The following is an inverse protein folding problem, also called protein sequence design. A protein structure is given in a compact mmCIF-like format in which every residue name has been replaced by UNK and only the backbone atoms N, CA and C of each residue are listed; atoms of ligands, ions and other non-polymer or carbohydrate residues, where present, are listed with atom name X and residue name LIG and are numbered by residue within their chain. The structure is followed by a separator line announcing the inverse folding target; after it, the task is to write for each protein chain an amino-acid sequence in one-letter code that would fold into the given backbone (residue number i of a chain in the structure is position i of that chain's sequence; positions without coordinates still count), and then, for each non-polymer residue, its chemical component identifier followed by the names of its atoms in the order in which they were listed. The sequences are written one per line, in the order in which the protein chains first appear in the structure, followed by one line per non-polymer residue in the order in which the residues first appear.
data_IF_460864760586
#
_entry.id   IF_460864760586
#
_cell.length_a   1.000
_cell.length_b   1.000
_cell.length_c   1.000
_cell.angle_alpha   90.00
_cell.angle_beta   90.00
_cell.angle_gamma   90.00
#
_symmetry.space_group_name_H-M   'P 1'
#
loop_
_entity.id
_entity.type
_entity.pdbx_description
1 polymer ?
2 non-polymer ?
3 non-polymer ?
4 non-polymer ?
5 water ?
#
# COMPACT_ATOMS: atom_id res chain seq x y z
N UNK A 9 3.19 -5.04 26.20
CA UNK A 9 4.15 -5.60 27.16
C UNK A 9 4.74 -6.92 26.69
N UNK A 10 5.96 -6.84 26.20
CA UNK A 10 6.56 -7.96 25.48
C UNK A 10 7.15 -8.95 26.45
N UNK A 11 7.18 -10.21 26.04
CA UNK A 11 7.88 -11.20 26.84
C UNK A 11 9.37 -11.09 26.59
N UNK A 12 10.14 -11.85 27.37
CA UNK A 12 11.54 -11.97 27.13
C UNK A 12 11.78 -12.44 25.70
N UNK A 13 12.73 -11.81 25.02
CA UNK A 13 13.08 -12.23 23.68
C UNK A 13 14.59 -12.17 23.58
N UNK A 14 15.18 -13.09 22.84
CA UNK A 14 16.61 -13.04 22.60
C UNK A 14 16.86 -12.77 21.13
N UNK A 15 17.57 -11.67 20.86
CA UNK A 15 17.91 -11.30 19.48
C UNK A 15 19.14 -10.41 19.49
N UNK A 16 19.76 -10.17 18.32
CA UNK A 16 20.98 -9.39 18.24
C UNK A 16 20.76 -7.96 18.70
N UNK A 17 21.70 -7.46 19.47
CA UNK A 17 21.62 -6.09 19.99
C UNK A 17 21.79 -5.08 18.85
N UNK A 18 20.90 -4.09 18.75
CA UNK A 18 21.17 -3.02 17.79
C UNK A 18 22.40 -2.24 18.24
N UNK A 19 23.17 -1.75 17.29
CA UNK A 19 24.36 -1.00 17.63
C UNK A 19 24.27 0.41 17.06
N UNK A 20 24.27 1.36 17.97
CA UNK A 20 24.09 2.76 17.68
C UNK A 20 25.09 3.29 16.64
N UNK A 21 26.32 2.77 16.70
CA UNK A 21 27.37 3.25 15.81
C UNK A 21 27.56 2.34 14.59
N UNK A 22 26.61 1.43 14.39
CA UNK A 22 26.60 0.59 13.20
C UNK A 22 25.23 0.70 12.51
N UNK A 23 25.14 1.57 11.49
CA UNK A 23 23.87 1.67 10.75
C UNK A 23 23.51 0.34 10.12
N UNK A 24 22.21 0.12 9.94
CA UNK A 24 21.71 -1.08 9.27
C UNK A 24 21.90 -0.98 7.76
N UNK A 25 21.69 0.21 7.22
CA UNK A 25 21.82 0.45 5.80
C UNK A 25 22.57 1.77 5.68
N UNK A 26 23.65 1.78 4.90
CA UNK A 26 24.35 3.04 4.65
C UNK A 26 24.11 3.54 3.24
N UNK A 27 23.42 2.74 2.45
CA UNK A 27 23.25 3.04 1.03
C UNK A 27 21.96 3.78 0.72
N UNK A 28 21.04 3.82 1.68
CA UNK A 28 19.73 4.38 1.45
C UNK A 28 19.26 5.22 2.63
N UNK A 29 18.32 6.11 2.32
CA UNK A 29 17.65 6.89 3.34
C UNK A 29 16.66 6.00 4.09
N UNK A 30 16.79 5.93 5.41
CA UNK A 30 15.90 5.05 6.18
C UNK A 30 14.90 5.80 7.07
N UNK A 31 14.95 7.13 7.05
CA UNK A 31 13.93 7.92 7.75
C UNK A 31 13.64 9.18 6.95
N UNK A 32 12.36 9.55 6.87
CA UNK A 32 11.99 10.77 6.16
C UNK A 32 12.32 12.01 7.03
N UNK A 33 12.26 13.20 6.43
CA UNK A 33 12.54 14.39 7.24
C UNK A 33 11.47 14.69 8.27
N UNK A 34 10.33 13.99 8.23
CA UNK A 34 9.33 14.14 9.29
C UNK A 34 9.35 12.93 10.23
N UNK A 35 10.45 12.19 10.18
CA UNK A 35 10.76 11.12 11.13
C UNK A 35 9.84 9.90 10.98
N UNK A 36 9.39 9.67 9.75
CA UNK A 36 8.73 8.39 9.43
C UNK A 36 9.81 7.44 8.93
N UNK A 37 9.82 6.21 9.44
CA UNK A 37 10.75 5.23 8.88
C UNK A 37 10.45 4.94 7.40
N UNK A 38 11.51 4.70 6.66
CA UNK A 38 11.42 4.17 5.29
C UNK A 38 11.83 2.72 5.38
N UNK A 39 10.87 1.84 5.06
CA UNK A 39 11.01 0.41 5.37
C UNK A 39 11.78 -0.32 4.27
N UNK A 40 13.00 -0.74 4.63
CA UNK A 40 13.90 -1.49 3.77
C UNK A 40 14.31 -2.73 4.51
N UNK A 41 14.68 -3.78 3.77
CA UNK A 41 15.25 -4.93 4.40
C UNK A 41 16.50 -4.56 5.18
N UNK A 42 16.60 -5.09 6.40
CA UNK A 42 17.74 -4.82 7.25
C UNK A 42 17.41 -3.83 8.35
N UNK A 43 16.32 -3.08 8.20
CA UNK A 43 16.00 -2.02 9.15
C UNK A 43 15.16 -2.52 10.30
N UNK A 44 14.52 -3.69 10.15
CA UNK A 44 13.58 -4.14 11.16
C UNK A 44 13.85 -5.57 11.59
N UNK A 45 13.52 -5.88 12.84
CA UNK A 45 13.55 -7.24 13.37
C UNK A 45 12.10 -7.68 13.43
N UNK A 46 11.73 -8.56 12.52
CA UNK A 46 10.34 -8.92 12.38
C UNK A 46 9.82 -9.71 13.59
N UNK A 47 10.72 -10.33 14.35
CA UNK A 47 10.25 -11.02 15.55
C UNK A 47 9.69 -10.03 16.56
N UNK A 48 10.36 -8.89 16.73
CA UNK A 48 9.85 -7.89 17.67
C UNK A 48 8.52 -7.33 17.17
N UNK A 49 8.46 -6.99 15.91
CA UNK A 49 7.23 -6.43 15.35
C UNK A 49 6.07 -7.41 15.39
N UNK A 50 6.36 -8.67 15.06
CA UNK A 50 5.29 -9.67 15.12
C UNK A 50 4.71 -9.76 16.51
N UNK A 51 5.58 -9.73 17.51
CA UNK A 51 5.11 -9.81 18.90
C UNK A 51 4.23 -8.61 19.24
N UNK A 52 4.67 -7.41 18.88
CA UNK A 52 3.91 -6.22 19.21
C UNK A 52 2.51 -6.29 18.59
N UNK A 53 2.44 -6.69 17.32
CA UNK A 53 1.14 -6.68 16.64
C UNK A 53 0.24 -7.86 17.04
N UNK A 54 0.85 -9.02 17.34
CA UNK A 54 0.05 -10.15 17.82
C UNK A 54 -0.54 -9.86 19.18
N UNK A 55 0.19 -9.14 20.02
CA UNK A 55 -0.32 -8.86 21.38
C UNK A 55 -1.53 -7.93 21.33
N UNK A 56 -1.70 -7.22 20.22
CA UNK A 56 -2.89 -6.42 20.00
C UNK A 56 -3.96 -7.15 19.16
N UNK A 57 -3.75 -8.45 18.89
CA UNK A 57 -4.63 -9.26 18.01
C UNK A 57 -5.03 -8.50 16.75
N UNK A 58 -4.02 -7.97 16.08
CA UNK A 58 -4.20 -7.13 14.91
C UNK A 58 -4.87 -7.87 13.76
N UNK A 59 -5.88 -7.24 13.16
CA UNK A 59 -6.50 -7.77 11.95
C UNK A 59 -6.22 -6.82 10.81
N UNK A 60 -5.75 -7.37 9.69
CA UNK A 60 -5.40 -6.55 8.53
C UNK A 60 -6.37 -6.88 7.41
N UNK A 61 -7.04 -5.88 6.86
CA UNK A 61 -7.85 -6.07 5.68
C UNK A 61 -7.06 -5.72 4.45
N UNK A 62 -7.25 -6.49 3.39
CA UNK A 62 -6.56 -6.25 2.13
C UNK A 62 -7.64 -6.12 1.10
N UNK A 63 -7.68 -4.95 0.44
CA UNK A 63 -8.67 -4.70 -0.60
C UNK A 63 -8.03 -4.81 -1.97
N UNK A 64 -8.75 -5.44 -2.88
CA UNK A 64 -8.27 -5.58 -4.24
C UNK A 64 -9.46 -5.57 -5.16
N UNK A 65 -9.32 -4.90 -6.30
CA UNK A 65 -10.35 -4.82 -7.30
C UNK A 65 -9.98 -5.69 -8.49
N UNK A 66 -10.94 -6.47 -8.94
CA UNK A 66 -10.68 -7.32 -10.08
C UNK A 66 -11.91 -7.31 -10.95
N UNK A 67 -11.95 -6.34 -11.84
CA UNK A 67 -13.12 -6.11 -12.67
C UNK A 67 -12.79 -6.45 -14.10
N UNK A 68 -13.79 -6.99 -14.82
CA UNK A 68 -13.61 -7.39 -16.22
C UNK A 68 -12.46 -8.40 -16.34
N UNK A 69 -11.51 -8.16 -17.23
CA UNK A 69 -10.51 -9.18 -17.53
C UNK A 69 -9.56 -9.44 -16.36
N UNK A 70 -9.49 -8.49 -15.43
CA UNK A 70 -8.50 -8.56 -14.36
C UNK A 70 -8.81 -9.62 -13.32
N UNK A 71 -10.00 -10.25 -13.40
CA UNK A 71 -10.26 -11.40 -12.54
C UNK A 71 -9.22 -12.48 -12.77
N UNK A 72 -8.62 -12.52 -13.96
CA UNK A 72 -7.62 -13.53 -14.29
C UNK A 72 -6.37 -13.45 -13.39
N UNK A 73 -6.14 -12.28 -12.80
CA UNK A 73 -4.99 -12.10 -11.91
C UNK A 73 -5.19 -12.61 -10.48
N UNK A 74 -6.43 -12.96 -10.13
CA UNK A 74 -6.70 -13.21 -8.71
C UNK A 74 -6.04 -14.49 -8.21
N UNK A 75 -5.94 -15.52 -9.04
CA UNK A 75 -5.41 -16.80 -8.57
C UNK A 75 -3.99 -16.63 -8.07
N UNK A 76 -3.11 -16.06 -8.89
CA UNK A 76 -1.73 -15.86 -8.43
C UNK A 76 -1.64 -14.82 -7.30
N UNK A 77 -2.45 -13.77 -7.38
CA UNK A 77 -2.41 -12.76 -6.33
C UNK A 77 -2.72 -13.38 -4.97
N UNK A 78 -3.81 -14.17 -4.91
CA UNK A 78 -4.23 -14.73 -3.62
C UNK A 78 -3.34 -15.87 -3.15
N UNK A 79 -2.93 -16.74 -4.08
CA UNK A 79 -2.05 -17.83 -3.67
C UNK A 79 -0.74 -17.30 -3.11
N UNK A 80 -0.19 -16.28 -3.74
CA UNK A 80 1.06 -15.73 -3.24
C UNK A 80 0.83 -14.91 -1.98
N UNK A 81 -0.34 -14.27 -1.84
CA UNK A 81 -0.62 -13.57 -0.58
C UNK A 81 -0.65 -14.56 0.59
N UNK A 82 -1.19 -15.75 0.35
CA UNK A 82 -1.20 -16.77 1.40
C UNK A 82 0.21 -17.19 1.82
N UNK A 83 1.17 -17.14 0.91
CA UNK A 83 2.54 -17.51 1.25
C UNK A 83 3.31 -16.39 1.91
N UNK A 84 2.93 -15.14 1.65
CA UNK A 84 3.81 -14.04 2.03
C UNK A 84 3.22 -12.87 2.77
N UNK A 85 1.90 -12.72 2.78
CA UNK A 85 1.28 -11.48 3.31
C UNK A 85 0.76 -11.69 4.73
N UNK A 86 1.39 -11.02 5.69
CA UNK A 86 0.89 -11.05 7.08
C UNK A 86 0.73 -12.45 7.64
N UNK A 87 1.63 -13.37 7.28
CA UNK A 87 1.45 -14.73 7.76
C UNK A 87 1.61 -14.77 9.28
N UNK A 88 0.66 -15.42 9.93
CA UNK A 88 0.64 -15.45 11.38
C UNK A 88 -0.33 -14.48 12.02
N UNK A 89 -0.83 -13.54 11.22
CA UNK A 89 -1.77 -12.56 11.71
C UNK A 89 -3.14 -12.78 11.12
N UNK A 90 -4.14 -12.15 11.71
CA UNK A 90 -5.49 -12.23 11.18
C UNK A 90 -5.61 -11.38 9.93
N UNK A 91 -6.12 -11.95 8.86
CA UNK A 91 -6.24 -11.26 7.57
C UNK A 91 -7.64 -11.41 7.01
N UNK A 92 -8.20 -10.34 6.46
CA UNK A 92 -9.48 -10.44 5.80
C UNK A 92 -9.30 -9.86 4.42
N UNK A 93 -9.43 -10.69 3.38
CA UNK A 93 -9.34 -10.19 2.01
C UNK A 93 -10.70 -9.71 1.56
N UNK A 94 -10.75 -8.55 0.92
CA UNK A 94 -11.98 -8.06 0.35
C UNK A 94 -11.79 -7.94 -1.14
N UNK A 95 -12.43 -8.82 -1.90
CA UNK A 95 -12.23 -8.84 -3.34
C UNK A 95 -13.46 -8.21 -4.00
N UNK A 96 -13.25 -7.08 -4.68
CA UNK A 96 -14.33 -6.37 -5.35
C UNK A 96 -14.32 -6.75 -6.81
N UNK A 97 -15.42 -7.30 -7.28
CA UNK A 97 -15.43 -7.80 -8.64
C UNK A 97 -16.82 -7.70 -9.24
N UNK A 98 -16.86 -7.61 -10.56
CA UNK A 98 -18.13 -7.69 -11.27
C UNK A 98 -18.49 -9.13 -11.61
N UNK A 99 -17.62 -10.07 -11.27
CA UNK A 99 -17.82 -11.48 -11.63
C UNK A 99 -17.52 -12.38 -10.44
N UNK A 100 -18.42 -12.41 -9.46
CA UNK A 100 -18.12 -13.19 -8.25
C UNK A 100 -17.80 -14.65 -8.56
N UNK A 101 -18.42 -15.21 -9.59
CA UNK A 101 -18.18 -16.63 -9.86
C UNK A 101 -16.80 -16.89 -10.48
N UNK A 102 -16.12 -15.84 -10.93
CA UNK A 102 -14.77 -15.99 -11.50
C UNK A 102 -13.70 -15.93 -10.43
N UNK A 103 -14.10 -15.68 -9.18
CA UNK A 103 -13.10 -15.65 -8.11
C UNK A 103 -12.63 -17.07 -7.86
N UNK A 104 -11.32 -17.31 -7.91
CA UNK A 104 -10.83 -18.67 -7.80
C UNK A 104 -10.97 -19.21 -6.40
N UNK A 105 -11.07 -20.53 -6.27
CA UNK A 105 -11.08 -21.15 -4.96
C UNK A 105 -9.64 -21.24 -4.49
N UNK A 106 -9.31 -20.45 -3.48
CA UNK A 106 -7.96 -20.49 -2.89
C UNK A 106 -8.09 -20.92 -1.45
N UNK A 107 -7.28 -21.90 -1.06
CA UNK A 107 -7.31 -22.39 0.30
C UNK A 107 -6.57 -21.40 1.19
N UNK A 108 -7.20 -21.02 2.30
CA UNK A 108 -6.61 -20.02 3.17
C UNK A 108 -6.09 -20.64 4.46
N UNK A 109 -5.00 -20.08 4.98
CA UNK A 109 -4.50 -20.44 6.30
C UNK A 109 -5.45 -20.06 7.42
N UNK A 110 -5.19 -20.61 8.60
CA UNK A 110 -6.08 -20.33 9.72
C UNK A 110 -6.07 -18.82 10.06
N UNK A 111 -7.20 -18.29 10.51
CA UNK A 111 -7.25 -16.89 10.89
C UNK A 111 -7.38 -15.94 9.70
N UNK A 112 -7.63 -16.48 8.51
CA UNK A 112 -7.69 -15.67 7.30
C UNK A 112 -9.01 -15.95 6.63
N UNK A 113 -9.63 -14.90 6.11
CA UNK A 113 -10.90 -15.07 5.44
C UNK A 113 -11.00 -14.20 4.23
N UNK A 114 -11.91 -14.57 3.34
CA UNK A 114 -12.08 -13.84 2.11
C UNK A 114 -13.54 -13.54 1.90
N UNK A 115 -13.85 -12.29 1.56
CA UNK A 115 -15.20 -11.89 1.22
C UNK A 115 -15.21 -11.34 -0.18
N UNK A 116 -16.18 -11.76 -0.96
CA UNK A 116 -16.36 -11.27 -2.30
C UNK A 116 -17.44 -10.21 -2.29
N UNK A 117 -17.13 -9.04 -2.81
CA UNK A 117 -18.08 -7.93 -2.85
C UNK A 117 -18.34 -7.62 -4.29
N UNK A 118 -19.58 -7.82 -4.72
CA UNK A 118 -19.89 -7.63 -6.12
C UNK A 118 -20.11 -6.16 -6.45
N UNK A 119 -19.52 -5.70 -7.54
CA UNK A 119 -19.71 -4.34 -8.01
C UNK A 119 -20.09 -4.37 -9.49
N UNK A 120 -20.52 -3.23 -10.03
CA UNK A 120 -20.82 -3.17 -11.45
C UNK A 120 -19.53 -3.00 -12.25
N UNK A 121 -19.55 -3.43 -13.51
CA UNK A 121 -18.37 -3.29 -14.36
C UNK A 121 -18.20 -1.86 -14.88
N UNK A 130 -10.22 4.58 -11.10
CA UNK A 130 -10.30 5.70 -10.16
C UNK A 130 -11.28 5.42 -9.02
N UNK A 131 -12.47 4.89 -9.35
CA UNK A 131 -13.59 4.62 -8.43
C UNK A 131 -13.33 3.60 -7.29
N UNK A 132 -12.10 3.11 -7.20
CA UNK A 132 -11.71 2.37 -6.02
C UNK A 132 -11.82 3.28 -4.78
N UNK A 133 -11.51 4.56 -4.97
CA UNK A 133 -11.51 5.47 -3.84
C UNK A 133 -12.91 5.58 -3.23
N UNK A 134 -13.91 5.72 -4.09
CA UNK A 134 -15.28 5.83 -3.61
C UNK A 134 -15.70 4.54 -2.91
N UNK A 135 -15.38 3.40 -3.49
CA UNK A 135 -15.81 2.14 -2.92
C UNK A 135 -15.21 1.95 -1.52
N UNK A 136 -13.94 2.31 -1.35
CA UNK A 136 -13.30 2.10 -0.06
C UNK A 136 -13.84 3.02 1.03
N UNK A 137 -14.10 4.28 0.67
CA UNK A 137 -14.43 5.31 1.66
C UNK A 137 -15.89 5.34 2.08
N UNK A 138 -16.79 5.12 1.13
CA UNK A 138 -18.21 5.33 1.37
C UNK A 138 -18.97 4.02 1.59
N UNK A 139 -18.96 3.17 0.56
CA UNK A 139 -19.79 1.96 0.61
C UNK A 139 -19.39 0.99 1.71
N UNK A 140 -18.09 0.93 1.99
CA UNK A 140 -17.59 -0.10 2.89
C UNK A 140 -17.17 0.47 4.24
N UNK A 141 -17.46 1.74 4.44
CA UNK A 141 -17.00 2.46 5.62
C UNK A 141 -17.26 1.73 6.95
N UNK A 142 -18.53 1.41 7.20
CA UNK A 142 -18.91 0.83 8.48
C UNK A 142 -18.39 -0.60 8.62
N UNK A 143 -18.47 -1.37 7.54
CA UNK A 143 -17.95 -2.73 7.56
C UNK A 143 -16.47 -2.79 7.94
N UNK A 144 -15.65 -1.95 7.31
CA UNK A 144 -14.23 -2.05 7.61
C UNK A 144 -13.94 -1.61 9.04
N UNK A 145 -14.63 -0.57 9.53
CA UNK A 145 -14.38 -0.10 10.88
C UNK A 145 -14.64 -1.19 11.92
N UNK A 146 -15.60 -2.05 11.64
CA UNK A 146 -15.99 -3.10 12.58
C UNK A 146 -15.17 -4.38 12.43
N UNK A 147 -14.53 -4.55 11.27
CA UNK A 147 -13.92 -5.86 10.98
C UNK A 147 -12.41 -5.91 11.01
N UNK A 148 -11.76 -4.78 10.74
CA UNK A 148 -10.30 -4.80 10.69
C UNK A 148 -9.68 -3.59 11.37
N UNK A 149 -8.40 -3.69 11.72
CA UNK A 149 -7.66 -2.59 12.35
C UNK A 149 -6.91 -1.74 11.37
N UNK A 150 -6.39 -2.37 10.33
CA UNK A 150 -5.67 -1.69 9.27
C UNK A 150 -6.22 -2.13 7.95
N UNK A 151 -6.10 -1.26 6.95
CA UNK A 151 -6.48 -1.58 5.59
C UNK A 151 -5.28 -1.39 4.70
N UNK A 152 -5.11 -2.33 3.77
CA UNK A 152 -4.05 -2.25 2.78
C UNK A 152 -4.75 -2.34 1.42
N UNK A 153 -4.46 -1.40 0.55
CA UNK A 153 -5.18 -1.29 -0.72
C UNK A 153 -4.20 -1.45 -1.85
N UNK A 154 -4.39 -2.48 -2.67
CA UNK A 154 -3.42 -2.80 -3.70
C UNK A 154 -4.03 -3.09 -5.06
N UNK A 155 -3.18 -3.00 -6.07
CA UNK A 155 -3.52 -3.48 -7.43
C UNK A 155 -3.50 -5.00 -7.47
N UNK A 156 -4.31 -5.57 -8.38
CA UNK A 156 -4.45 -7.03 -8.47
C UNK A 156 -3.45 -7.67 -9.43
N UNK A 157 -2.91 -6.88 -10.37
CA UNK A 157 -2.01 -7.38 -11.40
C UNK A 157 -0.59 -7.52 -10.85
N UNK A 158 -0.50 -8.24 -9.75
CA UNK A 158 0.70 -8.25 -8.92
C UNK A 158 0.83 -9.61 -8.28
N UNK A 159 2.02 -9.91 -7.77
CA UNK A 159 2.19 -11.12 -7.00
C UNK A 159 3.16 -10.84 -5.86
N UNK A 160 2.97 -11.53 -4.76
CA UNK A 160 3.90 -11.48 -3.67
C UNK A 160 5.00 -12.47 -3.93
N UNK A 161 6.24 -12.04 -3.77
CA UNK A 161 7.37 -12.94 -3.93
C UNK A 161 8.19 -13.08 -2.65
N UNK A 162 7.92 -12.24 -1.66
CA UNK A 162 8.67 -12.35 -0.44
C UNK A 162 7.82 -11.69 0.63
N UNK A 163 8.32 -11.74 1.84
CA UNK A 163 7.61 -11.26 3.03
C UNK A 163 7.04 -9.84 2.89
N UNK A 164 5.73 -9.70 3.14
CA UNK A 164 5.14 -8.41 3.36
C UNK A 164 4.36 -8.56 4.64
N UNK A 165 4.84 -7.93 5.70
CA UNK A 165 4.30 -8.19 7.03
C UNK A 165 4.03 -6.92 7.82
N UNK A 166 3.93 -7.09 9.14
CA UNK A 166 3.44 -6.01 9.99
C UNK A 166 4.43 -4.85 10.11
N UNK A 167 5.64 -5.03 9.58
CA UNK A 167 6.53 -3.89 9.48
C UNK A 167 5.91 -2.75 8.70
N UNK A 168 4.93 -3.00 7.85
CA UNK A 168 4.33 -1.88 7.10
C UNK A 168 3.27 -1.13 7.89
N UNK A 169 2.78 -1.71 8.98
CA UNK A 169 1.57 -1.15 9.60
C UNK A 169 1.86 0.05 10.48
N UNK A 170 0.96 1.02 10.39
CA UNK A 170 1.18 2.35 10.94
C UNK A 170 -0.10 3.11 10.61
N UNK A 171 -0.29 4.31 11.21
CA UNK A 171 -1.52 5.00 10.85
C UNK A 171 -1.72 5.28 9.35
N UNK A 172 -0.66 5.66 8.63
CA UNK A 172 -0.81 5.97 7.20
C UNK A 172 0.48 5.68 6.48
N UNK A 173 0.45 4.83 5.46
CA UNK A 173 1.65 4.62 4.70
C UNK A 173 1.42 4.77 3.20
N UNK A 174 2.48 5.21 2.54
CA UNK A 174 2.56 5.14 1.09
C UNK A 174 3.82 4.40 0.72
N UNK A 175 3.92 4.06 -0.55
CA UNK A 175 5.03 3.25 -1.06
C UNK A 175 5.73 4.01 -2.18
N UNK A 176 7.04 4.04 -2.16
CA UNK A 176 7.77 4.67 -3.25
C UNK A 176 7.55 3.98 -4.58
N UNK A 177 7.08 4.74 -5.57
CA UNK A 177 6.90 4.20 -6.90
C UNK A 177 8.27 3.78 -7.44
N UNK A 178 8.37 2.58 -8.03
CA UNK A 178 9.69 2.07 -8.42
C UNK A 178 10.33 2.82 -9.58
N UNK A 179 9.55 3.58 -10.35
CA UNK A 179 10.09 4.35 -11.45
C UNK A 179 10.75 5.64 -11.04
N UNK A 180 10.53 6.10 -9.80
CA UNK A 180 10.89 7.48 -9.47
C UNK A 180 11.72 7.64 -8.21
N UNK A 181 12.12 6.54 -7.57
CA UNK A 181 12.74 6.68 -6.26
C UNK A 181 14.10 7.37 -6.35
N UNK A 182 14.71 7.35 -7.53
CA UNK A 182 15.98 8.03 -7.69
C UNK A 182 15.86 9.37 -8.39
N UNK A 183 14.63 9.83 -8.62
CA UNK A 183 14.40 11.04 -9.40
C UNK A 183 14.26 12.32 -8.56
N UNK A 184 14.58 13.46 -9.16
CA UNK A 184 14.33 14.74 -8.52
C UNK A 184 12.87 15.10 -8.68
N UNK A 185 12.37 15.93 -7.77
CA UNK A 185 10.92 16.19 -7.74
C UNK A 185 10.38 16.79 -9.04
N UNK A 186 11.19 17.57 -9.74
CA UNK A 186 10.75 18.14 -11.01
C UNK A 186 10.37 17.07 -12.05
N UNK A 187 11.00 15.90 -11.96
CA UNK A 187 10.73 14.80 -12.88
C UNK A 187 9.54 13.93 -12.48
N UNK A 188 9.04 14.10 -11.26
CA UNK A 188 7.87 13.35 -10.82
C UNK A 188 6.69 13.71 -11.70
N UNK A 189 5.90 12.69 -12.05
CA UNK A 189 4.74 12.90 -12.91
C UNK A 189 3.50 13.26 -12.10
N UNK A 190 3.67 14.20 -11.18
CA UNK A 190 2.52 14.78 -10.50
C UNK A 190 1.64 15.52 -11.50
N UNK A 191 0.39 15.73 -11.14
CA UNK A 191 -0.45 16.66 -11.90
C UNK A 191 0.13 18.05 -11.78
N UNK A 192 0.36 18.71 -12.93
CA UNK A 192 0.97 20.02 -12.96
C UNK A 192 0.03 21.16 -13.39
N UNK A 193 -1.23 20.87 -13.69
CA UNK A 193 -2.17 21.93 -14.05
C UNK A 193 -2.85 22.46 -12.80
N UNK A 194 -2.71 23.77 -12.54
CA UNK A 194 -3.29 24.39 -11.34
C UNK A 194 -4.80 24.23 -11.30
N UNK A 195 -5.42 23.94 -12.44
CA UNK A 195 -6.88 23.76 -12.51
C UNK A 195 -7.37 22.47 -11.85
N UNK A 196 -6.46 21.53 -11.58
CA UNK A 196 -6.82 20.27 -10.95
C UNK A 196 -6.58 20.31 -9.44
N UNK A 197 -7.48 19.67 -8.69
CA UNK A 197 -7.29 19.51 -7.24
C UNK A 197 -5.99 18.77 -6.90
N UNK A 198 -5.47 18.00 -7.84
CA UNK A 198 -4.25 17.20 -7.62
C UNK A 198 -2.95 17.96 -7.90
N UNK A 199 -3.08 19.22 -8.28
CA UNK A 199 -1.93 20.06 -8.62
C UNK A 199 -0.86 20.10 -7.55
N UNK A 200 0.38 19.85 -7.97
CA UNK A 200 1.54 20.06 -7.14
C UNK A 200 2.56 20.85 -7.96
N UNK A 201 2.96 22.06 -7.48
CA UNK A 201 3.96 22.89 -8.14
C UNK A 201 5.32 22.20 -8.24
N UNK A 202 6.12 22.63 -9.20
CA UNK A 202 7.44 22.02 -9.43
C UNK A 202 8.38 22.08 -8.23
N UNK A 203 8.21 23.06 -7.35
CA UNK A 203 9.07 23.15 -6.17
C UNK A 203 8.56 22.44 -4.91
N UNK A 204 7.53 21.61 -5.06
CA UNK A 204 6.99 20.85 -3.94
C UNK A 204 7.03 19.38 -4.22
N UNK A 205 7.01 18.59 -3.15
CA UNK A 205 6.99 17.15 -3.27
C UNK A 205 8.13 16.49 -2.52
N UNK A 206 7.83 15.43 -1.78
CA UNK A 206 8.85 14.69 -1.08
C UNK A 206 9.21 13.48 -1.93
N UNK A 207 8.19 12.71 -2.29
CA UNK A 207 8.38 11.45 -3.02
C UNK A 207 7.26 11.29 -4.01
N UNK A 208 7.45 10.38 -4.97
CA UNK A 208 6.36 9.97 -5.84
C UNK A 208 5.88 8.61 -5.36
N UNK A 209 4.68 8.59 -4.77
CA UNK A 209 4.12 7.36 -4.20
C UNK A 209 3.31 6.64 -5.25
N UNK A 210 3.35 5.31 -5.20
CA UNK A 210 2.62 4.53 -6.17
C UNK A 210 1.18 4.28 -5.76
N UNK A 211 0.28 4.40 -6.72
CA UNK A 211 -1.13 4.11 -6.48
C UNK A 211 -1.44 2.66 -6.13
N UNK A 212 -0.50 1.78 -6.44
CA UNK A 212 -0.75 0.33 -6.35
C UNK A 212 -0.58 -0.28 -4.96
N UNK A 213 -0.12 0.50 -3.99
CA UNK A 213 0.07 -0.05 -2.65
C UNK A 213 0.08 1.09 -1.62
N UNK A 214 -1.03 1.28 -0.90
CA UNK A 214 -1.07 2.25 0.19
C UNK A 214 -1.94 1.67 1.30
N UNK A 215 -1.93 2.28 2.48
CA UNK A 215 -2.77 1.75 3.53
C UNK A 215 -2.56 2.48 4.83
N UNK A 216 -3.04 1.88 5.90
CA UNK A 216 -2.99 2.57 7.19
C UNK A 216 -4.08 2.06 8.10
N UNK A 217 -4.32 2.74 9.20
CA UNK A 217 -5.46 2.37 10.04
C UNK A 217 -6.73 2.59 9.26
N UNK A 218 -7.80 1.90 9.66
CA UNK A 218 -9.02 2.07 8.91
C UNK A 218 -9.41 3.56 8.86
N UNK A 219 -9.32 4.25 10.00
CA UNK A 219 -9.73 5.65 10.06
C UNK A 219 -8.91 6.48 9.07
N UNK A 220 -7.60 6.29 9.06
CA UNK A 220 -6.77 7.10 8.15
C UNK A 220 -6.96 6.76 6.68
N UNK A 221 -7.20 5.49 6.37
CA UNK A 221 -7.46 5.14 4.99
C UNK A 221 -8.80 5.66 4.54
N UNK A 222 -9.79 5.63 5.43
CA UNK A 222 -11.06 6.22 5.05
C UNK A 222 -10.96 7.74 4.84
N UNK A 223 -10.15 8.42 5.65
CA UNK A 223 -9.92 9.85 5.41
C UNK A 223 -9.24 10.10 4.07
N UNK A 224 -8.23 9.31 3.77
CA UNK A 224 -7.51 9.47 2.52
C UNK A 224 -8.42 9.22 1.32
N UNK A 225 -9.16 8.10 1.36
CA UNK A 225 -9.97 7.76 0.19
C UNK A 225 -11.15 8.72 0.03
N UNK A 226 -11.70 9.22 1.13
CA UNK A 226 -12.75 10.23 1.07
C UNK A 226 -12.22 11.51 0.45
N UNK A 227 -11.03 11.94 0.89
CA UNK A 227 -10.45 13.18 0.38
C UNK A 227 -10.17 13.02 -1.11
N UNK A 228 -9.61 11.88 -1.50
CA UNK A 228 -9.28 11.68 -2.94
C UNK A 228 -10.56 11.62 -3.76
N UNK A 229 -11.58 10.96 -3.25
CA UNK A 229 -12.82 10.86 -3.98
C UNK A 229 -13.45 12.24 -4.15
N UNK A 230 -13.45 13.02 -3.10
CA UNK A 230 -14.01 14.38 -3.18
C UNK A 230 -13.25 15.21 -4.19
N UNK A 231 -11.93 15.13 -4.16
CA UNK A 231 -11.08 15.87 -5.09
C UNK A 231 -11.32 15.43 -6.54
N UNK A 232 -11.47 14.13 -6.73
CA UNK A 232 -11.76 13.61 -8.07
C UNK A 232 -13.10 14.10 -8.60
N UNK A 233 -14.09 14.19 -7.71
CA UNK A 233 -15.40 14.67 -8.13
C UNK A 233 -15.40 16.16 -8.45
N UNK A 234 -14.62 16.93 -7.71
CA UNK A 234 -14.43 18.35 -8.03
C UNK A 234 -13.80 18.50 -9.42
N UNK A 235 -12.75 17.72 -9.68
CA UNK A 235 -12.09 17.75 -11.00
C UNK A 235 -13.07 17.37 -12.11
N UNK A 236 -13.86 16.34 -11.85
CA UNK A 236 -14.83 15.88 -12.84
C UNK A 236 -15.83 16.99 -13.19
N UNK A 237 -16.31 17.70 -12.17
CA UNK A 237 -17.25 18.80 -12.39
C UNK A 237 -16.61 19.96 -13.14
N UNK A 238 -15.28 20.07 -13.03
CA UNK A 238 -14.57 21.12 -13.72
C UNK A 238 -14.03 20.69 -15.07
N UNK A 239 -14.42 19.48 -15.50
CA UNK A 239 -13.98 18.96 -16.79
C UNK A 239 -12.49 18.70 -16.87
N UNK A 240 -11.90 18.25 -15.78
CA UNK A 240 -10.49 17.92 -15.82
C UNK A 240 -10.26 16.57 -15.15
N UNK A 241 -9.33 15.81 -15.69
CA UNK A 241 -8.97 14.52 -15.10
C UNK A 241 -7.47 14.47 -14.90
N UNK A 242 -7.06 14.24 -13.66
CA UNK A 242 -5.64 14.25 -13.33
C UNK A 242 -4.86 13.24 -14.15
N UNK A 243 -3.62 13.61 -14.47
CA UNK A 243 -2.77 12.90 -15.41
C UNK A 243 -2.64 11.40 -15.11
N UNK A 244 -2.48 11.04 -13.84
CA UNK A 244 -2.41 9.64 -13.44
C UNK A 244 -3.54 9.29 -12.49
N UNK A 245 -4.67 9.95 -12.69
CA UNK A 245 -5.93 9.53 -12.05
C UNK A 245 -5.81 9.48 -10.53
N UNK A 246 -6.23 8.37 -9.91
CA UNK A 246 -6.17 8.27 -8.45
C UNK A 246 -4.77 8.41 -7.90
N UNK A 247 -3.76 8.00 -8.65
CA UNK A 247 -2.39 8.11 -8.15
C UNK A 247 -1.99 9.58 -8.00
N UNK A 248 -2.43 10.44 -8.92
CA UNK A 248 -2.16 11.87 -8.79
C UNK A 248 -2.76 12.42 -7.50
N UNK A 249 -4.00 12.05 -7.21
CA UNK A 249 -4.66 12.53 -5.99
C UNK A 249 -4.03 11.94 -4.74
N UNK A 250 -3.64 10.67 -4.78
CA UNK A 250 -2.93 10.06 -3.66
C UNK A 250 -1.66 10.85 -3.34
N UNK A 251 -0.94 11.22 -4.40
CA UNK A 251 0.26 12.03 -4.21
C UNK A 251 -0.02 13.39 -3.61
N UNK A 252 -1.08 14.04 -4.05
CA UNK A 252 -1.44 15.32 -3.43
C UNK A 252 -1.82 15.11 -1.95
N UNK A 253 -2.56 14.05 -1.65
CA UNK A 253 -2.93 13.82 -0.27
C UNK A 253 -1.71 13.60 0.60
N UNK A 254 -0.80 12.75 0.14
CA UNK A 254 0.35 12.39 0.99
C UNK A 254 1.39 13.49 1.08
N UNK A 255 1.36 14.43 0.14
CA UNK A 255 2.16 15.63 0.28
C UNK A 255 1.66 16.48 1.44
N UNK A 256 0.35 16.63 1.53
CA UNK A 256 -0.22 17.51 2.56
C UNK A 256 -0.51 16.80 3.89
N UNK A 257 -0.50 15.46 3.90
CA UNK A 257 -0.76 14.66 5.10
C UNK A 257 0.32 13.59 5.08
N UNK A 258 1.41 13.87 5.77
CA UNK A 258 2.60 13.03 5.63
C UNK A 258 2.35 11.62 6.15
N UNK A 259 2.79 10.62 5.42
CA UNK A 259 2.63 9.25 5.92
C UNK A 259 3.53 8.98 7.10
N UNK A 260 3.08 8.12 8.00
CA UNK A 260 3.83 7.79 9.19
C UNK A 260 4.85 6.66 8.98
N UNK A 261 4.73 5.93 7.86
CA UNK A 261 5.82 5.11 7.34
C UNK A 261 5.79 5.25 5.84
N UNK A 262 6.96 5.09 5.23
CA UNK A 262 7.08 5.03 3.76
C UNK A 262 7.69 3.69 3.41
N UNK A 263 7.06 2.95 2.50
CA UNK A 263 7.62 1.67 2.10
C UNK A 263 8.59 1.86 0.96
N UNK A 264 9.75 1.19 1.04
CA UNK A 264 10.68 1.23 -0.07
C UNK A 264 10.12 0.50 -1.28
N UNK A 265 10.78 0.66 -2.43
CA UNK A 265 10.29 -0.02 -3.64
C UNK A 265 10.40 -1.54 -3.57
N UNK A 266 10.99 -2.11 -2.52
CA UNK A 266 10.90 -3.55 -2.33
C UNK A 266 9.42 -3.97 -2.37
N UNK A 267 8.55 -3.06 -1.92
CA UNK A 267 7.13 -3.32 -1.77
C UNK A 267 6.28 -3.01 -3.00
N UNK A 268 6.91 -2.50 -4.06
CA UNK A 268 6.17 -2.20 -5.27
C UNK A 268 7.18 -2.15 -6.40
N UNK A 269 7.32 -3.26 -7.09
CA UNK A 269 8.41 -3.38 -8.06
C UNK A 269 7.91 -3.97 -9.38
N UNK A 270 8.70 -3.85 -10.42
CA UNK A 270 8.40 -4.49 -11.70
C UNK A 270 9.72 -5.00 -12.22
N UNK A 271 9.96 -6.30 -12.08
CA UNK A 271 11.25 -6.85 -12.41
C UNK A 271 11.50 -6.87 -13.92
N UNK A 272 10.44 -7.02 -14.69
CA UNK A 272 10.60 -7.00 -16.14
C UNK A 272 11.11 -5.64 -16.62
N UNK A 273 10.56 -4.57 -16.06
CA UNK A 273 10.95 -3.22 -16.50
C UNK A 273 12.20 -2.67 -15.83
N UNK A 274 12.54 -3.17 -14.63
CA UNK A 274 13.55 -2.52 -13.78
C UNK A 274 14.60 -3.47 -13.22
N UNK A 275 14.46 -4.78 -13.48
CA UNK A 275 15.49 -5.70 -13.06
C UNK A 275 15.52 -5.94 -11.54
N UNK A 276 16.70 -6.19 -10.99
CA UNK A 276 16.85 -6.41 -9.56
C UNK A 276 18.14 -5.72 -9.13
N UNK A 277 18.03 -4.41 -8.89
CA UNK A 277 19.17 -3.56 -8.51
C UNK A 277 19.75 -3.97 -7.15
N UNK A 278 21.02 -3.66 -6.94
CA UNK A 278 21.68 -4.01 -5.70
C UNK A 278 21.01 -3.41 -4.47
N UNK A 279 20.39 -2.24 -4.63
CA UNK A 279 19.76 -1.58 -3.48
C UNK A 279 18.53 -2.34 -2.97
N UNK A 280 18.01 -3.27 -3.78
CA UNK A 280 16.86 -4.09 -3.37
C UNK A 280 17.33 -5.44 -2.88
N UNK A 281 17.31 -5.65 -1.57
CA UNK A 281 17.76 -6.92 -1.03
C UNK A 281 16.68 -7.98 -1.16
N UNK A 282 15.44 -7.53 -1.27
CA UNK A 282 14.29 -8.39 -1.48
C UNK A 282 13.35 -7.74 -2.47
N UNK A 283 12.68 -8.55 -3.29
CA UNK A 283 11.61 -8.04 -4.16
C UNK A 283 10.36 -8.70 -3.59
N UNK A 284 9.53 -7.90 -2.93
CA UNK A 284 8.44 -8.46 -2.14
C UNK A 284 7.11 -8.52 -2.88
N UNK A 285 6.78 -7.50 -3.65
CA UNK A 285 5.44 -7.39 -4.27
C UNK A 285 5.69 -6.76 -5.62
N UNK A 286 5.38 -7.51 -6.66
CA UNK A 286 5.87 -7.21 -7.99
C UNK A 286 4.81 -7.35 -9.06
N UNK A 287 4.93 -6.57 -10.12
CA UNK A 287 3.99 -6.62 -11.21
C UNK A 287 4.02 -7.95 -11.96
N UNK A 288 2.86 -8.37 -12.47
CA UNK A 288 2.75 -9.54 -13.32
C UNK A 288 2.50 -9.02 -14.73
N UNK A 289 3.19 -9.56 -15.72
CA UNK A 289 2.85 -9.26 -17.11
C UNK A 289 1.34 -9.28 -17.38
N UNK A 290 0.80 -8.18 -17.88
CA UNK A 290 -0.63 -8.10 -18.14
C UNK A 290 -0.99 -8.61 -19.54
#
# INVERSE_FOLDING_TARGET
MAIGEFMVSLPRMVYPQPKVLTPCRKDVLVVTPWLAPIVWEGTFNIDILNEQFRLQNTTIGLTVFAIKKYVAFLKLFLETAEKHFMVGHRVHYYVFTDQPAAVPRVTLGTGRQLSVLEVRAYKRWQDVSMRRMEMISDFCERRFLSEVDYLVCVDVDMEFRDHVGVEILTPLFGTLHPGFYGSSREAFTYERRPQSQAYIPKDEGDFYYGGAFFGGSVQEVQRLTRACHQAMMVDQANGIEAVWHDESHLNKYLLRHKPTKVLSPEYLWDQQLLGWPAVLRKLRFTAVPKNHQAVRNP
#
